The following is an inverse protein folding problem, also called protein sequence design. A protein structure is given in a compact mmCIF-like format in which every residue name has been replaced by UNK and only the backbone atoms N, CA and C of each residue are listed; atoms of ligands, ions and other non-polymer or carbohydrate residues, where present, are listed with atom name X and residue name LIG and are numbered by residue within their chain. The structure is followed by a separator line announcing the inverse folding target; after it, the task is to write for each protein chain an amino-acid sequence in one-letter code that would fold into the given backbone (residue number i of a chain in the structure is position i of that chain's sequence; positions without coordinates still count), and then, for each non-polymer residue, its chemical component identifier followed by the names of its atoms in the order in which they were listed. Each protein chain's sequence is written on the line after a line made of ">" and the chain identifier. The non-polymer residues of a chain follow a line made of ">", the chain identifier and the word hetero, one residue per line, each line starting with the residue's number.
data_IF_408986048013
#
_entry.id   IF_408986048013
#
_cell.length_a   1.000
_cell.length_b   1.000
_cell.length_c   1.000
_cell.angle_alpha   90.00
_cell.angle_beta   90.00
_cell.angle_gamma   90.00
#
_symmetry.space_group_name_H-M   'P 1'
#
loop_
_entity.id
_entity.type
_entity.pdbx_description
1 polymer ?
#
# COMPACT_ATOMS: atom_id res chain seq x y z
N UNK A 1 3.20 18.08 -2.77
CA UNK A 1 2.18 18.12 -3.01
C UNK A 1 1.66 17.15 -3.79
N UNK A 2 0.99 16.10 -3.37
CA UNK A 2 0.51 14.99 -4.48
C UNK A 2 -0.22 15.74 -4.93
N UNK A 3 -0.33 14.91 -6.36
CA UNK A 3 -1.19 15.03 -7.75
C UNK A 3 -2.05 14.00 -8.28
N UNK A 4 -3.31 14.28 -8.27
CA UNK A 4 -4.43 12.56 -8.63
C UNK A 4 -4.61 12.93 -10.39
N UNK A 5 -4.54 11.42 -11.37
CA UNK A 5 -4.88 11.49 -12.00
C UNK A 5 -5.74 10.44 -12.34
N UNK A 6 -7.13 10.22 -13.09
CA UNK A 6 -7.91 9.46 -13.63
C UNK A 6 -7.44 8.96 -14.56
N UNK A 7 -6.96 7.43 -14.44
CA UNK A 7 -7.03 6.20 -15.71
C UNK A 7 -8.05 5.91 -16.41
N UNK A 8 -8.88 5.11 -16.09
CA UNK A 8 -10.19 5.06 -15.79
C UNK A 8 -11.14 5.09 -15.01
N UNK A 9 -12.60 4.40 -15.52
CA UNK A 9 -13.63 4.34 -14.48
C UNK A 9 -13.39 4.06 -13.11
N UNK A 10 -13.38 5.42 -12.34
CA UNK A 10 -13.06 4.89 -10.64
C UNK A 10 -11.31 4.36 -10.46
N UNK A 11 -10.82 4.24 -11.24
CA UNK A 11 -9.55 4.12 -11.30
C UNK A 11 -8.33 5.13 -11.04
N UNK A 12 -7.79 5.84 -10.48
CA UNK A 12 -6.51 6.64 -10.02
C UNK A 12 -5.80 6.52 -10.19
N UNK A 13 -4.90 7.10 -10.37
CA UNK A 13 -3.37 7.41 -9.93
C UNK A 13 -3.11 9.09 -8.93
N UNK A 14 -2.22 8.44 -8.23
CA UNK A 14 -2.19 9.57 -6.88
C UNK A 14 -0.36 9.60 -7.16
N UNK A 15 0.40 10.61 -7.55
CA UNK A 15 1.85 10.51 -7.56
C UNK A 15 2.03 11.59 -6.62
N UNK A 16 3.08 11.89 -5.85
CA UNK A 16 3.79 12.25 -4.67
C UNK A 16 5.13 12.61 -5.33
N UNK A 17 5.83 13.80 -4.77
CA UNK A 17 7.06 14.73 -5.32
C UNK A 17 8.05 13.89 -4.96
N UNK A 18 8.26 13.39 -3.82
CA UNK A 18 8.51 12.71 -3.30
C UNK A 18 9.46 11.18 -3.67
N UNK A 19 10.07 11.04 -4.26
CA UNK A 19 10.68 9.84 -4.63
C UNK A 19 10.32 8.94 -5.83
N UNK A 20 9.13 10.38 -6.21
CA UNK A 20 8.28 9.91 -7.66
C UNK A 20 7.14 8.69 -7.36
N UNK A 21 7.09 8.62 -6.13
CA UNK A 21 6.24 7.51 -5.61
C UNK A 21 4.74 7.26 -6.11
N UNK A 22 4.18 6.80 -6.84
CA UNK A 22 2.75 6.31 -7.28
C UNK A 22 2.07 5.47 -6.39
N UNK A 23 0.89 5.72 -5.90
CA UNK A 23 -0.10 4.65 -5.09
C UNK A 23 -1.17 5.04 -6.27
N UNK A 24 -1.87 3.70 -6.29
CA UNK A 24 -3.43 3.67 -6.61
C UNK A 24 -4.49 3.78 -5.96
N UNK A 25 -5.67 4.34 -6.72
CA UNK A 25 -7.08 4.02 -5.94
C UNK A 25 -8.00 3.53 -6.84
N UNK A 26 -9.14 2.53 -6.40
CA UNK A 26 -9.53 1.77 -7.13
C UNK A 26 -10.97 1.86 -6.19
N UNK A 27 -11.93 2.46 -6.86
CA UNK A 27 -13.01 2.70 -6.41
C UNK A 27 -14.10 1.30 -6.90
N UNK A 28 -14.32 1.27 -5.70
CA UNK A 28 -15.87 0.38 -5.72
C UNK A 28 -17.56 0.64 -5.47
N UNK A 29 -18.27 -0.32 -5.26
CA UNK A 29 -19.89 0.54 -4.98
C UNK A 29 -19.66 0.87 -2.89
N UNK A 30 -19.00 -0.27 -2.72
CA UNK A 30 -18.81 -0.30 -0.91
C UNK A 30 -17.58 -0.01 -0.35
N UNK A 31 -16.58 -0.21 -0.73
CA UNK A 31 -15.54 0.11 -0.85
C UNK A 31 -13.98 0.69 -1.45
N UNK A 32 -12.95 1.06 -1.25
CA UNK A 32 -12.00 1.88 -1.92
C UNK A 32 -10.55 1.02 -1.62
N UNK A 33 -9.99 0.03 -2.75
CA UNK A 33 -8.60 0.07 -2.31
C UNK A 33 -7.36 1.16 -2.90
N UNK A 34 -6.75 1.01 -1.64
CA UNK A 34 -5.71 1.92 -2.18
C UNK A 34 -3.96 1.04 -1.95
N UNK A 35 -3.63 1.10 -3.09
CA UNK A 35 -2.27 0.18 -3.53
C UNK A 35 -0.99 1.08 -2.67
N UNK A 36 -0.37 0.82 -2.26
CA UNK A 36 0.52 1.11 -0.96
C UNK A 36 0.17 2.75 -0.49
N UNK A 37 1.17 2.98 0.59
CA UNK A 37 0.46 4.36 1.17
C UNK A 37 1.87 5.21 1.32
N UNK A 38 3.09 4.82 0.68
CA UNK A 38 4.14 5.96 0.70
C UNK A 38 4.97 5.55 2.04
N UNK A 39 6.07 6.61 1.74
CA UNK A 39 7.20 6.57 2.50
C UNK A 39 7.04 6.97 3.60
N UNK A 40 6.29 7.70 4.67
CA UNK A 40 6.41 7.80 5.82
C UNK A 40 5.19 9.14 6.14
N UNK A 41 4.86 9.23 7.27
CA UNK A 41 3.60 10.19 7.85
C UNK A 41 3.14 11.01 6.74
N UNK A 42 3.91 11.59 6.77
CA UNK A 42 4.10 13.22 6.01
C UNK A 42 3.06 13.00 4.27
N UNK A 43 3.89 11.82 3.55
CA UNK A 43 3.67 11.37 2.49
C UNK A 43 2.20 10.72 2.49
N UNK A 44 1.67 9.61 3.78
CA UNK A 44 1.09 9.24 3.72
C UNK A 44 -0.36 10.01 4.01
N UNK A 45 -0.40 11.00 5.12
CA UNK A 45 -1.17 11.89 5.08
C UNK A 45 -1.28 13.02 3.88
N UNK A 46 -0.12 13.21 3.28
CA UNK A 46 -0.86 13.83 1.25
C UNK A 46 -1.81 12.94 0.61
N UNK A 47 -1.69 11.82 0.84
CA UNK A 47 -2.15 10.44 -0.21
C UNK A 47 -3.37 10.15 0.41
N UNK A 48 -3.44 10.06 1.29
CA UNK A 48 -4.64 10.22 2.65
C UNK A 48 -5.71 11.19 1.83
N UNK A 49 -5.93 12.42 2.19
CA UNK A 49 -5.89 13.68 1.76
C UNK A 49 -6.30 13.47 0.74
N UNK A 50 -6.24 12.88 -0.85
CA UNK A 50 -6.54 13.04 -1.91
C UNK A 50 -7.16 11.49 -1.99
N UNK A 51 -7.18 10.77 -1.65
CA UNK A 51 -8.26 9.65 -1.32
C UNK A 51 -9.52 10.53 -1.06
N UNK A 52 -9.34 11.15 -0.06
CA UNK A 52 -10.70 11.61 0.82
C UNK A 52 -11.06 12.56 -0.01
N UNK A 53 -10.83 13.37 -0.92
CA UNK A 53 -11.54 14.26 -1.86
C UNK A 53 -11.94 13.57 -3.16
N UNK A 54 -11.89 12.33 -3.21
CA UNK A 54 -12.35 11.57 -4.27
C UNK A 54 -13.73 10.82 -3.60
N UNK A 55 -13.62 10.34 -2.35
CA UNK A 55 -14.26 9.29 -1.62
C UNK A 55 -14.80 9.35 -0.57
N UNK A 56 -15.51 8.88 0.25
CA UNK A 56 -15.53 8.82 1.57
C UNK A 56 -15.54 7.47 1.94
N UNK A 57 -15.95 6.37 1.19
CA UNK A 57 -16.03 4.46 1.51
C UNK A 57 -14.67 4.78 2.32
N UNK A 58 -15.21 2.96 2.91
CA UNK A 58 -14.59 2.11 3.80
C UNK A 58 -13.07 2.28 3.20
N UNK A 59 -11.87 2.21 3.59
CA UNK A 59 -10.45 2.06 2.77
C UNK A 59 -10.18 0.43 3.08
N UNK A 60 -9.66 -0.14 1.98
CA UNK A 60 -8.93 -1.61 2.11
C UNK A 60 -7.33 -1.13 1.49
N UNK A 61 -6.47 -1.44 1.75
CA UNK A 61 -5.36 -0.99 1.45
C UNK A 61 -4.22 -2.79 1.37
N UNK A 62 -3.95 -2.51 -0.07
CA UNK A 62 -2.64 -3.62 -0.01
C UNK A 62 -1.32 -3.27 -0.47
N UNK A 63 0.09 -3.59 0.62
CA UNK A 63 1.16 -2.99 0.13
C UNK A 63 1.58 -4.10 -0.51
N UNK A 64 2.03 -3.69 -1.98
CA UNK A 64 2.93 -4.44 -3.28
C UNK A 64 3.90 -4.89 -3.25
N UNK A 65 4.37 -4.75 -1.86
CA UNK A 65 5.84 -5.33 -1.54
C UNK A 65 6.59 -4.88 0.10
N UNK A 66 7.60 -5.44 0.59
CA UNK A 66 7.61 -4.84 1.70
C UNK A 66 8.84 -4.11 1.78
N UNK A 67 9.32 -2.96 0.77
CA UNK A 67 10.04 -1.83 0.70
C UNK A 67 9.26 -0.53 1.59
N UNK A 68 10.28 0.47 2.35
CA UNK A 68 9.92 1.31 2.67
C UNK A 68 8.65 2.20 2.52
N UNK A 69 8.98 2.74 1.42
CA UNK A 69 7.98 3.83 0.61
C UNK A 69 6.76 3.12 0.20
N UNK A 70 6.44 1.82 0.44
CA UNK A 70 5.18 1.20 0.26
C UNK A 70 4.40 1.14 1.14
N UNK A 71 4.65 1.23 2.56
CA UNK A 71 3.92 0.45 3.84
C UNK A 71 4.24 1.53 5.16
N UNK A 72 5.27 2.43 5.05
CA UNK A 72 5.36 3.19 5.93
C UNK A 72 4.22 4.00 6.22
N UNK A 73 3.01 4.27 5.09
CA UNK A 73 2.01 5.13 5.71
C UNK A 73 1.33 4.17 6.33
N UNK A 74 1.17 3.38 6.27
CA UNK A 74 -0.21 2.32 6.59
C UNK A 74 -0.44 2.52 8.46
N UNK A 75 0.80 3.00 9.00
CA UNK A 75 0.13 3.33 10.54
C UNK A 75 -1.03 4.91 10.37
N UNK A 76 -0.96 5.48 8.97
CA UNK A 76 -1.76 6.87 8.95
C UNK A 76 -3.34 6.65 8.65
N UNK A 77 -3.07 5.34 7.75
CA UNK A 77 -3.88 4.75 7.02
C UNK A 77 -4.76 4.01 8.48
N UNK A 78 -4.48 3.08 9.45
CA UNK A 78 -4.75 2.07 10.66
C UNK A 78 -5.11 3.53 11.40
N UNK A 79 -4.63 4.78 12.12
CA UNK A 79 -4.76 5.80 12.87
C UNK A 79 -6.14 6.17 12.40
N UNK A 80 -6.78 6.59 10.76
CA UNK A 80 -7.81 7.02 10.36
C UNK A 80 -8.77 6.08 10.16
N UNK A 81 -9.16 4.86 10.66
CA UNK A 81 -9.62 3.89 10.91
C UNK A 81 -10.04 3.04 9.71
N UNK A 82 -8.68 2.51 8.76
CA UNK A 82 -8.70 1.68 8.04
C UNK A 82 -8.02 0.29 8.57
N UNK A 83 -8.94 -0.70 8.37
CA UNK A 83 -8.41 -2.12 9.32
C UNK A 83 -8.31 -3.13 8.93
N UNK A 84 -8.41 -2.74 6.83
CA UNK A 84 -8.14 -4.08 6.19
C UNK A 84 -6.68 -3.76 5.61
N UNK A 85 -5.72 -4.37 5.86
CA UNK A 85 -4.05 -4.37 4.88
C UNK A 85 -4.05 -5.55 4.37
N UNK A 86 -4.24 -5.98 3.28
CA UNK A 86 -3.23 -6.99 2.31
C UNK A 86 -1.89 -7.12 2.04
N UNK A 87 -1.19 -8.45 1.88
CA UNK A 87 0.01 -8.34 1.25
C UNK A 87 0.33 -9.79 0.84
N UNK A 88 1.17 -10.23 0.28
CA UNK A 88 2.07 -11.32 0.07
C UNK A 88 2.30 -11.86 1.56
N UNK A 89 2.40 -13.05 1.94
CA UNK A 89 2.83 -14.07 3.11
C UNK A 89 4.08 -13.55 3.20
N UNK A 90 4.95 -13.30 2.03
CA UNK A 90 6.35 -13.32 2.38
C UNK A 90 6.65 -11.94 2.62
N UNK A 91 5.88 -10.72 1.85
CA UNK A 91 6.17 -9.47 2.57
C UNK A 91 5.59 -9.33 4.17
N UNK A 92 4.48 -9.80 4.50
CA UNK A 92 4.17 -9.08 5.74
C UNK A 92 4.63 -9.71 6.48
N UNK A 93 5.56 -10.95 6.26
CA UNK A 93 6.82 -11.78 7.35
C UNK A 93 8.15 -10.98 7.38
N UNK A 94 8.17 -10.29 6.27
CA UNK A 94 9.59 -9.42 5.91
C UNK A 94 9.15 -8.14 7.10
N UNK A 95 8.28 -7.87 6.88
CA UNK A 95 7.52 -6.52 7.35
C UNK A 95 7.89 -6.30 9.00
N UNK A 96 7.07 -7.72 9.39
CA UNK A 96 6.77 -7.73 10.63
C UNK A 96 8.66 -8.27 11.03
N UNK A 97 9.67 -8.60 10.24
CA UNK A 97 10.64 -8.92 10.82
C UNK A 97 11.65 -8.08 10.40
N UNK A 98 11.81 -7.21 9.86
CA UNK A 98 12.99 -6.15 9.25
C UNK A 98 12.20 -4.19 9.54
N UNK A 99 10.46 -4.49 9.95
CA UNK A 99 10.66 -2.69 9.50
C UNK A 99 10.82 -2.02 11.14
N UNK A 100 11.40 -2.59 11.60
CA UNK A 100 12.30 -1.62 12.44
C UNK A 100 13.70 -1.63 12.25
N UNK A 101 14.50 -1.81 11.49
CA UNK A 101 15.56 -2.25 11.26
C UNK A 101 15.27 -1.55 9.73
N UNK A 102 14.30 -1.42 8.95
CA UNK A 102 14.39 -0.25 7.90
C UNK A 102 13.68 1.01 8.57
N UNK A 103 13.00 1.51 9.58
CA UNK A 103 13.12 2.85 10.10
C UNK A 103 14.56 3.39 10.23
N UNK A 104 15.11 2.36 11.01
CA UNK A 104 16.24 3.28 11.20
C UNK A 104 17.12 3.31 9.94
N UNK A 105 17.60 2.34 9.50
CA UNK A 105 18.10 2.72 8.28
C UNK A 105 17.48 3.80 6.68
N UNK A 106 16.13 4.07 6.70
CA UNK A 106 15.94 5.65 6.28
C UNK A 106 16.16 6.75 7.05
N UNK A 107 15.69 6.61 8.34
CA UNK A 107 16.27 7.76 9.34
C UNK A 107 17.82 8.29 9.00
N UNK A 108 18.25 7.45 9.09
CA UNK A 108 20.22 7.39 9.32
C UNK A 108 20.87 7.46 7.81
N UNK A 109 20.58 6.72 6.45
CA UNK A 109 21.12 6.86 5.60
C UNK A 109 20.26 7.40 4.15
N UNK A 110 18.78 7.38 4.50
CA UNK A 110 17.76 7.81 3.47
C UNK A 110 16.68 8.83 4.13
N UNK A 111 17.15 10.21 5.11
CA UNK A 111 16.17 10.59 5.87
C UNK A 111 15.15 11.71 4.68
N UNK A 112 15.70 11.96 3.43
CA UNK A 112 14.74 12.28 2.28
C UNK A 112 13.50 11.18 1.94
N UNK A 113 13.68 10.63 1.88
CA UNK A 113 12.89 9.57 1.35
C UNK A 113 11.60 9.33 2.24
N UNK A 114 11.67 9.26 3.72
CA UNK A 114 10.53 10.02 4.37
C UNK A 114 10.06 11.50 5.45
N UNK A 115 10.73 12.08 4.36
CA UNK A 115 10.89 13.66 4.80
C UNK A 115 11.44 13.92 6.47
N UNK A 116 12.31 12.96 6.45
CA UNK A 116 12.97 13.13 8.17
C UNK A 116 12.34 12.76 9.39
N UNK A 117 10.90 11.66 9.10
CA UNK A 117 10.00 11.72 9.73
C UNK A 117 9.99 9.85 9.74
N UNK A 118 11.35 8.86 9.30
CA UNK A 118 11.50 7.34 9.22
C UNK A 118 11.29 7.36 10.75
N UNK A 119 11.49 7.53 11.16
CA UNK A 119 11.27 7.61 12.95
C UNK A 119 10.53 7.48 13.77
N UNK A 120 9.36 7.89 13.31
CA UNK A 120 8.08 8.60 13.46
C UNK A 120 7.03 7.55 12.79
N UNK A 121 7.66 6.60 11.89
CA UNK A 121 6.45 5.69 11.37
C UNK A 121 6.50 4.30 12.37
N UNK A 122 5.27 4.19 12.74
CA UNK A 122 4.54 2.95 13.52
C UNK A 122 4.65 1.57 12.28
N UNK A 123 4.69 0.59 12.64
CA UNK A 123 4.92 -0.74 11.15
C UNK A 123 3.85 -1.63 12.06
N UNK A 124 3.29 -0.84 11.09
CA UNK A 124 1.33 -2.16 10.62
C UNK A 124 2.06 -2.70 9.78
N UNK A 125 1.72 -4.30 10.18
CA UNK A 125 1.74 -5.43 9.48
C UNK A 125 0.46 -5.54 8.94
N UNK A 126 0.68 -6.15 7.09
CA UNK A 126 -0.49 -6.52 6.91
C UNK A 126 -1.41 -7.84 7.57
N UNK A 127 -2.56 -7.58 7.80
CA UNK A 127 -3.51 -8.70 8.48
C UNK A 127 -4.23 -9.47 7.72
N UNK A 128 -4.35 -9.22 6.05
CA UNK A 128 -5.08 -10.11 5.25
C UNK A 128 -3.97 -10.76 4.07
N UNK A 129 -4.03 -12.03 4.06
CA UNK A 129 -3.26 -12.19 2.70
C UNK A 129 -3.68 -13.36 2.15
N UNK A 130 -2.85 -12.74 0.94
CA UNK A 130 -3.26 -13.54 0.10
C UNK A 130 -2.87 -15.35 -0.72
N UNK A 131 -4.00 -15.18 -1.03
CA UNK A 131 -4.11 -17.03 -1.06
C UNK A 131 -2.46 -17.97 -1.13
N UNK A 132 -2.18 -19.02 -1.18
CA UNK A 132 -0.74 -19.77 -1.18
C UNK A 132 -1.21 -20.88 -1.55
N UNK A 133 -1.09 -21.07 -3.00
CA UNK A 133 -0.91 -22.27 -4.03
C UNK A 133 0.47 -22.87 -3.95
N UNK A 134 0.71 -23.41 -3.30
CA UNK A 134 2.16 -24.06 -3.47
C UNK A 134 3.07 -23.17 -4.50
N UNK A 135 3.98 -23.81 -5.13
CA UNK A 135 4.96 -22.38 -6.03
C UNK A 135 4.49 -21.83 -7.38
N UNK A 136 3.28 -21.51 -7.50
CA UNK A 136 2.61 -21.24 -8.68
C UNK A 136 1.79 -20.04 -8.16
N UNK A 137 1.73 -19.74 -9.74
CA UNK A 137 1.08 -17.79 -9.68
C UNK A 137 -0.71 -18.00 -8.77
N UNK A 138 -0.85 -16.86 -7.76
CA UNK A 138 -1.85 -17.16 -7.26
C UNK A 138 -2.95 -16.00 -7.41
N UNK A 139 -4.53 -15.72 -7.81
CA UNK A 139 -5.26 -14.94 -7.76
C UNK A 139 -6.00 -14.72 -6.71
N UNK A 140 -6.28 -13.65 -6.05
CA UNK A 140 -6.66 -13.28 -4.87
C UNK A 140 -7.55 -12.60 -4.85
N UNK A 141 -9.01 -12.42 -4.88
CA UNK A 141 -9.97 -11.53 -5.25
C UNK A 141 -10.22 -10.47 -3.76
N UNK A 142 -10.65 -9.37 -4.37
CA UNK A 142 -10.63 -8.31 -3.06
C UNK A 142 -11.71 -7.85 -3.51
N UNK A 143 -13.37 -8.19 -3.07
CA UNK A 143 -14.17 -7.21 -3.19
C UNK A 143 -14.56 -6.32 -2.72
N UNK A 144 -15.31 -4.90 -3.55
CA UNK A 144 -15.45 -3.90 -3.49
C UNK A 144 -16.66 -3.65 -3.52
N UNK A 145 -17.60 -4.67 -4.02
CA UNK A 145 -18.65 -4.23 -3.51
C UNK A 145 -19.40 -3.95 -5.43
N UNK A 146 -19.75 -4.86 -5.89
CA UNK A 146 -19.88 -5.40 -7.24
C UNK A 146 -18.57 -5.05 -8.64
N UNK A 147 -17.33 -4.79 -7.71
CA UNK A 147 -16.33 -4.85 -8.76
C UNK A 147 -15.62 -5.54 -7.59
N UNK A 148 -14.42 -6.08 -8.35
CA UNK A 148 -13.76 -6.60 -7.42
C UNK A 148 -11.91 -6.46 -8.22
N UNK A 149 -11.07 -6.00 -7.67
CA UNK A 149 -9.65 -6.23 -7.77
C UNK A 149 -8.78 -7.73 -7.20
N UNK A 150 -8.25 -7.87 -8.41
CA UNK A 150 -7.37 -9.02 -8.26
C UNK A 150 -5.89 -9.56 -7.52
N UNK A 151 -5.36 -9.59 -6.39
CA UNK A 151 -4.36 -9.62 -6.22
C UNK A 151 -3.44 -10.69 -6.97
N UNK A 152 -2.12 -10.39 -7.51
CA UNK A 152 -1.67 -11.66 -8.47
C UNK A 152 -0.35 -11.74 -7.90
N UNK A 153 0.22 -12.92 -7.30
CA UNK A 153 1.12 -13.17 -7.39
C UNK A 153 1.76 -13.77 -8.55
N UNK A 154 2.92 -13.45 -8.89
CA UNK A 154 3.35 -14.61 -10.13
C UNK A 154 4.83 -15.07 -9.64
N UNK A 155 5.13 -15.31 -8.36
CA UNK A 155 6.97 -15.79 -8.03
C UNK A 155 7.27 -14.59 -7.52
N UNK A 156 8.58 -14.68 -6.79
CA UNK A 156 9.20 -13.70 -6.73
C UNK A 156 9.87 -13.26 -7.82
N UNK A 157 10.08 -12.05 -7.56
CA UNK A 157 10.59 -10.77 -8.72
C UNK A 157 11.64 -9.96 -7.98
N UNK A 158 11.01 -8.61 -7.60
CA UNK A 158 11.24 -7.73 -7.00
C UNK A 158 11.96 -7.36 -5.43
N UNK A 159 10.81 -8.33 -4.87
CA UNK A 159 11.48 -9.09 -4.23
C UNK A 159 10.54 -10.53 -3.66
N UNK A 160 10.76 -11.53 -2.30
CA UNK A 160 10.05 -12.45 -2.38
C UNK A 160 8.21 -12.46 -2.39
N UNK A 161 7.71 -11.30 -2.13
CA UNK A 161 6.52 -11.07 -2.09
C UNK A 161 5.80 -9.75 -2.92
N UNK A 162 6.29 -10.23 -4.33
CA UNK A 162 5.20 -8.63 -5.09
C UNK A 162 3.97 -9.15 -5.47
N UNK A 163 2.94 -8.09 -5.29
CA UNK A 163 2.08 -8.48 -5.84
C UNK A 163 1.93 -7.37 -6.85
N UNK A 164 1.08 -7.69 -7.77
CA UNK A 164 0.78 -7.08 -9.03
C UNK A 164 -1.33 -6.93 -8.64
N UNK A 165 -1.69 -6.02 -9.22
CA UNK A 165 -2.91 -5.34 -8.95
C UNK A 165 -3.92 -5.40 -10.67
N UNK A 166 -4.86 -6.21 -10.38
CA UNK A 166 -5.44 -6.54 -11.97
C UNK A 166 -6.95 -5.74 -11.22
N UNK A 167 -7.62 -5.52 -12.32
CA UNK A 167 -9.04 -4.63 -12.41
C UNK A 167 -9.59 -4.80 -13.38
N UNK A 168 -10.85 -5.84 -13.56
CA UNK A 168 -12.21 -5.94 -14.25
C UNK A 168 -12.31 -4.96 -15.40
#
# INVERSE_FOLDING_TARGET
>A
MATTIELADGVYRIATDNYCLNTGLILGLEKALVIDTGAGPRQATEIYDEVRRITRMPLVVVNTHAHPERYFGNDVFAAMGTEEFWSHPRAARAIKKYGDRQRLYVETLEPEMAHHQGAATDIVVPNHLVAQSGEGITFTPVDLGERSATLIYLGPGHTEGDILVGID
#
